data_IF_073423454773
#
_entry.id   IF_073423454773
#
_cell.length_a   1.000
_cell.length_b   1.000
_cell.length_c   1.000
_cell.angle_alpha   90.00
_cell.angle_beta   90.00
_cell.angle_gamma   90.00
#
_symmetry.space_group_name_H-M   'P 1'
#
loop_
_entity.id
_entity.type
_entity.pdbx_description
1 polymer ?
#
# COMPACT_ATOMS: atom_id res chain seq x y z
N UNK A 1 34.61 -21.97 -8.23
CA UNK A 1 35.15 -20.55 -8.10
C UNK A 1 34.05 -20.04 -8.50
N UNK A 2 34.01 -18.93 -7.18
CA UNK A 2 33.41 -17.35 -7.44
C UNK A 2 31.92 -17.06 -7.94
N UNK A 3 30.99 -17.54 -7.55
CA UNK A 3 29.40 -16.74 -7.62
C UNK A 3 29.77 -15.22 -7.82
N UNK A 4 29.19 -14.68 -9.30
CA UNK A 4 29.21 -13.65 -10.07
C UNK A 4 27.81 -13.50 -10.35
N UNK A 5 26.99 -12.51 -9.60
CA UNK A 5 26.02 -12.48 -10.09
C UNK A 5 25.00 -11.45 -8.86
N UNK A 6 25.59 -11.26 -7.89
CA UNK A 6 24.76 -10.10 -6.84
C UNK A 6 25.29 -9.45 -7.03
N UNK A 7 24.98 -8.19 -8.21
CA UNK A 7 25.06 -7.11 -7.97
C UNK A 7 24.47 -6.12 -6.35
N UNK A 8 26.00 -5.55 -5.96
CA UNK A 8 25.22 -5.21 -4.70
C UNK A 8 24.28 -4.49 -4.44
N UNK A 9 23.71 -4.12 -3.10
CA UNK A 9 22.27 -3.16 -2.56
C UNK A 9 22.49 -1.86 -3.51
N UNK A 10 23.55 -1.70 -3.31
CA UNK A 10 23.54 -0.18 -3.74
C UNK A 10 23.66 -0.23 -5.67
N UNK A 11 23.80 -1.28 -6.09
CA UNK A 11 23.69 -1.19 -7.58
C UNK A 11 21.97 -1.40 -8.07
N UNK A 12 21.34 -2.09 -7.02
CA UNK A 12 19.77 -2.31 -7.21
C UNK A 12 19.34 -1.11 -6.74
N UNK A 13 19.81 -0.44 -5.82
CA UNK A 13 18.77 0.88 -5.45
C UNK A 13 19.09 1.66 -6.50
N UNK A 14 20.12 2.03 -7.39
CA UNK A 14 20.33 3.07 -8.70
C UNK A 14 19.34 2.23 -9.46
N UNK A 15 19.05 0.99 -9.88
CA UNK A 15 18.66 0.74 -10.94
C UNK A 15 17.05 1.00 -10.98
N UNK A 16 16.76 1.03 -9.61
CA UNK A 16 15.45 0.93 -9.45
C UNK A 16 14.89 2.82 -9.36
N UNK A 17 15.89 3.82 -8.76
CA UNK A 17 15.80 5.08 -9.06
C UNK A 17 15.76 5.32 -10.73
N UNK A 18 16.12 4.65 -11.24
CA UNK A 18 16.11 4.64 -12.96
C UNK A 18 14.73 4.48 -13.66
N UNK A 19 14.52 3.64 -12.63
CA UNK A 19 13.02 2.92 -13.59
C UNK A 19 11.66 3.97 -13.54
N UNK A 20 11.34 3.53 -15.06
CA UNK A 20 10.02 4.25 -15.19
C UNK A 20 8.75 4.40 -14.27
N UNK A 21 8.62 3.44 -13.28
CA UNK A 21 7.98 3.10 -12.88
C UNK A 21 7.90 3.69 -11.19
N UNK A 22 8.67 4.66 -10.77
CA UNK A 22 8.56 5.44 -9.25
C UNK A 22 8.45 6.70 -10.36
N UNK A 23 8.79 7.66 -11.49
CA UNK A 23 8.40 8.44 -12.28
C UNK A 23 6.94 8.58 -12.30
N UNK A 24 5.92 7.06 -12.49
CA UNK A 24 4.55 7.24 -12.58
C UNK A 24 4.04 7.57 -11.73
N UNK A 25 4.75 7.27 -10.41
CA UNK A 25 3.56 7.93 -8.94
C UNK A 25 4.12 8.92 -8.69
N UNK A 26 5.04 9.93 -8.86
CA UNK A 26 5.14 11.52 -8.84
C UNK A 26 4.36 12.09 -9.88
N UNK A 27 4.20 11.56 -11.42
CA UNK A 27 2.83 12.29 -11.72
C UNK A 27 1.12 11.85 -11.57
N UNK A 28 1.11 10.29 -10.88
CA UNK A 28 -0.07 10.48 -10.62
C UNK A 28 -0.51 11.49 -9.14
N UNK A 29 0.21 12.35 -8.42
CA UNK A 29 0.35 13.15 -7.07
C UNK A 29 -0.16 14.54 -7.57
N UNK A 30 -0.43 14.82 -8.52
CA UNK A 30 -0.54 16.56 -9.01
C UNK A 30 -1.95 16.36 -9.85
N UNK A 31 -2.65 15.63 -9.89
CA UNK A 31 -4.44 16.20 -9.92
C UNK A 31 -4.98 15.84 -8.80
N UNK A 32 -4.85 17.55 -7.76
CA UNK A 32 -5.80 17.16 -6.55
C UNK A 32 -7.13 17.34 -7.75
N UNK A 33 -7.59 16.27 -7.78
CA UNK A 33 -9.60 16.16 -7.75
C UNK A 33 -9.39 16.49 -6.15
N UNK A 34 -9.65 18.01 -6.26
CA UNK A 34 -10.81 18.64 -5.15
C UNK A 34 -12.08 17.71 -5.36
N UNK A 35 -11.94 16.70 -4.36
CA UNK A 35 -12.91 15.71 -4.20
C UNK A 35 -14.07 16.17 -3.80
N UNK A 36 -15.23 16.71 -3.75
CA UNK A 36 -16.51 17.81 -3.13
C UNK A 36 -16.31 16.62 -2.08
N UNK A 37 -15.94 17.27 -0.86
CA UNK A 37 -16.05 16.60 0.10
C UNK A 37 -17.35 16.29 1.05
N UNK A 38 -18.55 17.12 0.20
CA UNK A 38 -19.96 17.49 0.68
C UNK A 38 -21.06 16.16 1.18
N UNK A 39 -20.63 14.92 0.02
CA UNK A 39 -21.54 13.57 -0.36
C UNK A 39 -20.18 12.21 0.72
N UNK A 40 -18.88 13.18 1.13
CA UNK A 40 -18.49 12.11 2.47
C UNK A 40 -18.74 11.62 3.21
N UNK A 41 -18.46 10.11 3.77
CA UNK A 41 -18.81 9.91 5.31
C UNK A 41 -17.52 10.34 6.01
N UNK A 42 -18.01 10.84 7.17
CA UNK A 42 -17.12 11.32 7.90
C UNK A 42 -16.94 10.19 9.05
N UNK A 43 -15.73 9.50 8.94
CA UNK A 43 -15.45 8.09 10.13
C UNK A 43 -15.32 9.45 11.36
N UNK A 44 -15.73 8.98 12.37
CA UNK A 44 -15.68 9.86 13.38
C UNK A 44 -14.46 8.58 14.50
N UNK A 45 -14.33 7.58 14.17
CA UNK A 45 -13.69 6.64 14.80
C UNK A 45 -13.20 5.52 13.84
N UNK A 46 -11.76 5.09 14.05
CA UNK A 46 -11.10 3.71 12.94
C UNK A 46 -10.41 3.04 14.00
N UNK A 47 -10.70 1.63 13.72
CA UNK A 47 -9.36 1.01 14.24
C UNK A 47 -8.27 0.58 13.11
N UNK A 48 -7.27 1.01 13.73
CA UNK A 48 -6.13 0.47 13.35
C UNK A 48 -5.62 -1.16 13.18
N UNK A 49 -5.17 -1.55 11.84
CA UNK A 49 -4.97 -3.09 12.55
C UNK A 49 -3.69 -3.20 11.62
N UNK A 50 -2.84 -3.86 12.27
CA UNK A 50 -1.26 -4.12 11.42
C UNK A 50 -1.15 -5.56 11.59
N UNK A 51 -0.97 -6.46 10.63
CA UNK A 51 -0.64 -7.91 10.61
C UNK A 51 0.33 -8.75 9.97
N UNK A 52 0.97 -9.74 10.09
CA UNK A 52 1.97 -9.87 9.35
C UNK A 52 1.71 -10.72 8.16
N UNK A 53 0.69 -10.41 7.83
CA UNK A 53 -0.11 -11.00 6.14
C UNK A 53 -1.15 -10.80 6.09
N UNK A 54 -1.54 -11.23 4.81
CA UNK A 54 -3.46 -10.47 4.49
C UNK A 54 -4.68 -11.41 4.90
N UNK A 55 -4.27 -12.34 5.88
CA UNK A 55 -5.48 -13.30 5.74
C UNK A 55 -5.46 -13.23 7.81
N UNK A 56 -5.20 -11.48 8.73
CA UNK A 56 -5.94 -11.13 9.52
C UNK A 56 -7.28 -10.60 9.97
N UNK A 57 -8.02 -10.50 8.62
CA UNK A 57 -9.41 -10.01 8.65
C UNK A 57 -9.99 -11.44 7.97
N UNK A 58 -11.51 -11.39 8.66
CA UNK A 58 -12.19 -12.23 7.91
C UNK A 58 -13.38 -11.71 7.37
N UNK A 59 -14.01 -11.84 6.44
CA UNK A 59 -15.36 -10.92 5.89
C UNK A 59 -16.30 -11.82 5.44
N UNK A 60 -17.57 -11.65 6.09
CA UNK A 60 -18.59 -12.47 5.19
C UNK A 60 -19.50 -11.33 4.12
N UNK A 61 -19.02 -11.78 3.17
CA UNK A 61 -19.47 -11.04 2.03
C UNK A 61 -21.41 -11.12 2.02
N UNK A 62 -21.84 -11.56 2.72
CA UNK A 62 -23.30 -11.40 2.58
C UNK A 62 -24.17 -10.84 3.91
N UNK A 63 -23.48 -10.33 4.50
CA UNK A 63 -23.65 -9.14 5.76
C UNK A 63 -23.13 -8.32 5.92
N UNK A 64 -21.76 -8.26 5.08
CA UNK A 64 -20.92 -7.17 5.26
C UNK A 64 -20.34 -7.03 6.87
N UNK A 65 -20.00 -8.38 7.56
CA UNK A 65 -19.27 -8.54 8.66
C UNK A 65 -17.96 -8.87 8.73
N UNK A 66 -17.07 -8.08 9.37
CA UNK A 66 -15.72 -8.15 9.36
C UNK A 66 -15.40 -8.79 10.84
N UNK A 67 -14.19 -9.84 11.18
CA UNK A 67 -13.99 -10.29 12.33
C UNK A 67 -12.57 -9.85 11.69
N UNK A 68 -12.05 -9.04 12.84
CA UNK A 68 -10.33 -8.97 13.08
C UNK A 68 -9.75 -9.64 14.81
N UNK A 69 -8.50 -9.65 14.55
CA UNK A 69 -8.15 -10.15 15.68
C UNK A 69 -8.04 -9.13 17.02
N UNK A 70 -8.58 -9.56 17.77
CA UNK A 70 -8.49 -8.81 19.03
C UNK A 70 -7.25 -8.71 19.73
N UNK A 71 -6.82 -7.81 19.98
CA UNK A 71 -5.32 -7.49 20.34
C UNK A 71 -5.01 -8.31 21.65
#
# INVERSE_FOLDING_TARGET
MTAEGSGTIRSRIKNLLRSPSIKLRRRSGAARHKEDLGDKVTLEKVLGITAPGNRALACDPRTGLLAYPAG
#
